data_IF_863577422099
#
_entry.id   IF_863577422099
#
_cell.length_a   1.000
_cell.length_b   1.000
_cell.length_c   1.000
_cell.angle_alpha   90.00
_cell.angle_beta   90.00
_cell.angle_gamma   90.00
#
_symmetry.space_group_name_H-M   'P 1'
#
loop_
_entity.id
_entity.type
_entity.pdbx_description
1 polymer ?
#
# COMPACT_ATOMS: atom_id res chain seq x y z
N UNK A 1 2.00 7.85 -21.56
CA UNK A 1 2.24 6.98 -21.09
C UNK A 1 1.47 5.78 -22.23
N UNK A 2 2.76 5.08 -22.66
CA UNK A 2 2.04 3.79 -23.46
C UNK A 2 2.58 2.43 -22.94
N UNK A 3 1.40 1.61 -22.76
CA UNK A 3 1.88 0.12 -21.79
C UNK A 3 1.44 -0.78 -23.18
N UNK A 4 2.20 -1.52 -23.08
CA UNK A 4 2.31 -2.71 -24.77
C UNK A 4 3.09 -3.57 -23.98
N UNK A 5 2.78 -5.23 -24.55
CA UNK A 5 3.28 -6.56 -24.07
C UNK A 5 4.59 -6.10 -24.55
N UNK A 6 4.91 -5.44 -26.01
CA UNK A 6 6.27 -5.30 -27.05
C UNK A 6 6.72 -3.79 -27.03
N UNK A 7 7.85 -4.03 -26.80
CA UNK A 7 8.92 -2.62 -26.83
C UNK A 7 8.19 -1.99 -27.78
N UNK A 8 7.24 -1.04 -28.13
CA UNK A 8 6.98 -0.15 -29.30
C UNK A 8 7.71 0.93 -29.22
N UNK A 9 8.81 1.30 -29.60
CA UNK A 9 9.45 2.33 -29.74
C UNK A 9 9.04 3.47 -30.78
N UNK A 10 8.76 4.38 -30.83
CA UNK A 10 8.42 5.41 -31.69
C UNK A 10 6.55 5.88 -32.56
N UNK A 11 6.16 5.58 -30.88
CA UNK A 11 4.74 6.11 -30.71
C UNK A 11 4.28 7.23 -30.39
N UNK A 12 4.18 8.39 -31.22
CA UNK A 12 3.62 9.75 -30.56
C UNK A 12 2.20 10.24 -30.98
N UNK A 13 1.44 9.94 -29.70
CA UNK A 13 0.31 10.43 -29.55
C UNK A 13 0.06 11.66 -29.86
N UNK A 14 -0.82 12.25 -30.47
CA UNK A 14 -1.42 13.44 -31.19
C UNK A 14 -2.92 13.85 -30.60
N UNK A 15 -2.70 14.90 -30.10
CA UNK A 15 -4.50 15.51 -29.84
C UNK A 15 -4.50 16.85 -30.66
N UNK A 16 -5.47 17.22 -31.37
CA UNK A 16 -5.81 18.48 -31.85
C UNK A 16 -4.25 18.85 -32.47
N UNK A 17 -3.59 17.86 -33.13
CA UNK A 17 -2.33 18.60 -34.15
C UNK A 17 -1.07 18.37 -32.83
N UNK A 18 -1.61 18.39 -31.65
CA UNK A 18 -0.65 18.72 -30.39
C UNK A 18 -0.04 17.45 -30.57
N UNK A 19 1.63 17.53 -29.58
CA UNK A 19 2.11 15.76 -29.20
C UNK A 19 2.04 16.01 -27.91
N UNK A 20 1.50 14.46 -27.34
CA UNK A 20 1.35 14.38 -25.77
C UNK A 20 2.75 13.85 -25.31
N UNK A 21 3.05 14.16 -24.29
CA UNK A 21 4.42 13.75 -23.47
C UNK A 21 4.16 12.83 -23.08
N UNK A 22 5.27 11.33 -23.56
CA UNK A 22 5.32 10.15 -22.64
C UNK A 22 5.98 10.51 -21.59
N UNK A 23 4.97 9.82 -20.89
CA UNK A 23 6.22 9.75 -19.41
C UNK A 23 5.74 7.92 -18.61
N UNK A 24 7.40 7.77 -18.29
CA UNK A 24 7.42 6.16 -17.67
C UNK A 24 6.27 5.65 -16.40
N UNK A 25 5.97 6.69 -15.69
CA UNK A 25 5.01 7.15 -14.72
C UNK A 25 4.32 7.87 -14.59
N UNK A 26 2.74 7.55 -13.88
CA UNK A 26 2.06 8.74 -13.67
C UNK A 26 0.88 8.52 -12.08
N UNK A 27 0.21 9.68 -11.96
CA UNK A 27 -0.45 9.76 -10.86
C UNK A 27 -1.80 9.47 -10.75
N UNK A 28 -2.52 8.50 -11.09
CA UNK A 28 -4.20 8.69 -11.31
C UNK A 28 -5.06 8.15 -10.31
N UNK A 29 -5.53 8.95 -9.90
CA UNK A 29 -6.98 8.76 -8.75
C UNK A 29 -5.80 8.39 -7.72
N UNK A 30 -4.90 9.16 -7.64
CA UNK A 30 -4.08 8.38 -6.39
C UNK A 30 -3.23 7.46 -6.64
N UNK A 31 -3.17 6.82 -7.34
CA UNK A 31 -2.94 5.42 -7.48
C UNK A 31 -1.64 5.98 -8.70
N UNK A 32 0.01 4.83 -8.38
CA UNK A 32 0.81 5.47 -8.94
C UNK A 32 0.78 3.98 -10.34
N UNK A 33 1.05 4.56 -11.32
CA UNK A 33 0.78 3.79 -12.55
C UNK A 33 1.70 3.72 -13.76
N UNK A 34 2.46 2.95 -13.78
CA UNK A 34 3.98 2.77 -14.73
C UNK A 34 3.57 2.28 -15.56
N UNK A 35 4.21 2.43 -17.00
CA UNK A 35 4.92 2.13 -18.06
C UNK A 35 4.66 0.22 -18.43
N UNK A 36 6.01 -0.12 -16.97
CA UNK A 36 5.74 -1.50 -17.07
C UNK A 36 4.59 -2.92 -16.57
N UNK A 37 3.61 -2.01 -16.09
CA UNK A 37 2.57 -2.40 -15.09
C UNK A 37 3.09 -3.65 -14.21
N UNK A 38 3.79 -2.81 -13.38
CA UNK A 38 4.35 -2.94 -12.16
C UNK A 38 4.04 -2.04 -10.88
N UNK A 39 3.32 -2.93 -9.99
CA UNK A 39 2.13 -2.62 -8.76
C UNK A 39 2.63 -2.42 -7.57
N UNK A 40 4.71 -2.92 -7.75
CA UNK A 40 5.23 -2.77 -6.86
C UNK A 40 5.96 -1.18 -5.75
N UNK A 41 5.80 -0.64 -7.00
CA UNK A 41 6.13 0.86 -6.24
C UNK A 41 4.90 1.79 -5.53
N UNK A 42 3.65 1.50 -6.15
CA UNK A 42 2.23 1.31 -5.77
C UNK A 42 1.65 0.86 -4.21
N UNK A 43 2.18 0.08 -4.42
CA UNK A 43 2.07 -1.30 -2.86
C UNK A 43 2.77 -0.67 -2.05
N UNK A 44 4.34 -0.05 -2.56
CA UNK A 44 5.36 0.64 -0.85
C UNK A 44 4.91 1.88 -0.80
N UNK A 45 4.30 2.40 -1.87
CA UNK A 45 3.65 3.64 -1.11
C UNK A 45 2.43 3.58 -0.82
N UNK A 46 1.49 2.80 -0.83
CA UNK A 46 0.39 2.33 -0.09
C UNK A 46 0.52 2.28 1.78
N UNK A 47 1.76 0.84 1.91
CA UNK A 47 2.44 0.48 2.94
C UNK A 47 2.94 1.70 3.93
N UNK A 48 3.64 2.59 2.95
CA UNK A 48 4.47 4.42 3.42
C UNK A 48 3.21 4.92 4.37
N UNK A 49 2.02 5.46 3.31
CA UNK A 49 0.85 5.88 3.43
C UNK A 49 -0.25 5.30 5.22
N UNK A 50 -0.20 3.90 4.63
CA UNK A 50 -0.52 3.56 6.29
C UNK A 50 -0.02 3.26 7.11
N UNK A 51 1.49 3.17 7.02
CA UNK A 51 2.20 3.21 8.20
C UNK A 51 2.36 4.91 9.15
N UNK A 52 1.97 5.67 8.14
CA UNK A 52 2.16 7.31 8.60
C UNK A 52 1.03 7.45 9.57
N UNK A 53 -0.21 7.08 8.45
CA UNK A 53 -1.69 7.02 9.08
C UNK A 53 -1.75 6.04 10.55
N UNK A 54 -0.87 4.94 11.15
CA UNK A 54 -0.75 4.61 12.30
C UNK A 54 -0.23 5.41 13.38
N UNK A 55 0.87 5.71 12.64
CA UNK A 55 2.07 6.80 13.43
C UNK A 55 1.37 8.16 14.07
N UNK A 56 0.34 8.31 13.22
CA UNK A 56 -0.69 9.56 13.76
C UNK A 56 -1.49 9.41 14.76
N UNK A 57 -1.90 8.15 14.87
CA UNK A 57 -3.15 7.85 15.72
C UNK A 57 -2.49 7.11 16.91
N UNK A 58 -0.76 7.38 16.44
CA UNK A 58 -0.09 6.13 17.35
C UNK A 58 -0.87 6.04 19.33
N UNK A 59 -0.96 7.21 19.73
CA UNK A 59 -1.77 7.46 21.08
C UNK A 59 -3.06 6.97 21.66
N UNK A 60 -3.86 6.68 20.21
CA UNK A 60 -4.81 5.98 20.41
C UNK A 60 -4.81 4.60 20.17
N UNK A 61 -4.30 4.11 19.02
CA UNK A 61 -3.55 2.54 19.25
C UNK A 61 -2.62 1.62 20.41
N UNK A 62 -1.98 2.88 21.26
CA UNK A 62 -0.91 2.45 22.27
C UNK A 62 -2.13 2.43 23.87
N UNK A 63 -2.82 3.32 23.43
CA UNK A 63 -3.26 3.57 24.96
C UNK A 63 -4.10 2.58 25.73
N UNK A 64 -4.26 2.46 27.28
CA UNK A 64 -4.71 1.34 27.88
C UNK A 64 -6.10 1.45 28.01
N UNK A 65 -6.40 2.55 27.64
CA UNK A 65 -7.86 2.96 27.62
C UNK A 65 -8.93 1.87 26.75
N UNK A 66 -8.35 1.66 25.94
CA UNK A 66 -9.53 1.08 24.71
C UNK A 66 -8.51 -0.35 24.93
N UNK A 67 -10.03 -1.39 24.36
CA UNK A 67 -9.73 -2.87 24.56
C UNK A 67 -9.24 -2.88 22.94
N UNK A 68 -8.34 -4.29 23.05
CA UNK A 68 -7.39 -4.46 21.76
C UNK A 68 -9.06 -4.40 20.55
N UNK A 69 -10.20 -5.10 20.80
CA UNK A 69 -11.06 -5.48 20.00
C UNK A 69 -11.42 -3.91 19.34
N UNK A 70 -11.66 -2.78 20.04
CA UNK A 70 -12.14 -1.26 20.04
C UNK A 70 -10.66 -0.81 19.07
N UNK A 71 -9.42 -1.37 19.10
CA UNK A 71 -8.63 -0.96 18.63
C UNK A 71 -8.48 -1.91 17.38
N UNK A 72 -8.71 -2.93 17.14
CA UNK A 72 -8.28 -4.16 15.70
C UNK A 72 -10.20 -3.08 14.64
N UNK A 73 -11.02 -2.53 15.11
CA UNK A 73 -11.77 -1.82 14.24
C UNK A 73 -11.10 -0.57 13.89
N UNK A 74 -10.69 -0.10 14.74
CA UNK A 74 -10.29 1.46 14.20
C UNK A 74 -8.92 1.25 13.48
N UNK A 75 -8.27 0.26 13.37
CA UNK A 75 -6.84 -0.23 12.41
C UNK A 75 -7.36 -0.78 10.92
N UNK A 76 -8.51 -1.17 10.90
CA UNK A 76 -9.65 -1.94 9.79
C UNK A 76 -9.79 -0.77 9.19
N UNK A 77 -10.30 0.46 9.73
CA UNK A 77 -11.52 1.74 9.40
C UNK A 77 -10.89 2.84 8.80
N UNK A 78 -9.08 2.60 9.32
CA UNK A 78 -8.28 4.03 9.27
C UNK A 78 -7.04 3.66 8.56
N UNK A 79 -6.46 2.60 8.55
CA UNK A 79 -5.03 2.08 8.66
C UNK A 79 -5.33 1.27 7.21
N UNK A 80 -6.13 -0.07 7.20
CA UNK A 80 -6.51 -0.89 6.41
C UNK A 80 -7.17 0.01 5.11
N UNK A 81 -8.08 0.89 5.08
CA UNK A 81 -9.02 1.63 4.18
C UNK A 81 -7.79 2.04 3.28
N UNK A 82 -6.80 2.89 3.82
CA UNK A 82 -5.63 3.42 3.39
C UNK A 82 -4.76 2.35 2.79
N UNK A 83 -4.42 1.03 3.11
CA UNK A 83 -3.02 0.31 2.59
C UNK A 83 -4.15 -0.63 1.39
N UNK A 84 -5.26 -0.80 1.67
CA UNK A 84 -6.09 -1.50 0.81
C UNK A 84 -6.67 -0.75 -0.30
N UNK A 85 -6.68 0.82 -0.32
CA UNK A 85 -6.78 1.38 -1.93
C UNK A 85 -6.08 1.64 -3.16
N UNK A 86 -6.64 1.25 -3.83
CA UNK A 86 -6.42 0.49 -5.36
C UNK A 86 -6.16 -1.35 -5.48
N UNK A 87 -6.33 -2.04 -4.55
CA UNK A 87 -6.24 -3.72 -4.27
C UNK A 87 -6.59 -3.98 -5.12
N UNK A 88 -7.70 -3.66 -5.92
CA UNK A 88 -8.46 -4.42 -6.63
C UNK A 88 -7.52 -4.33 -8.16
N UNK A 89 -6.50 -3.35 -8.62
CA UNK A 89 -5.80 -3.05 -9.58
C UNK A 89 -4.72 -3.90 -9.47
N UNK A 90 -4.45 -4.59 -8.08
CA UNK A 90 -2.95 -5.40 -8.04
C UNK A 90 -2.74 -6.77 -8.29
N UNK A 91 -1.88 -6.63 -9.48
CA UNK A 91 -1.04 -8.41 -9.43
C UNK A 91 -0.49 -8.73 -8.21
N UNK A 92 -1.27 -9.58 -7.62
CA UNK A 92 -0.93 -10.36 -6.81
C UNK A 92 0.41 -10.95 -6.69
N UNK A 93 1.70 -11.04 -6.39
CA UNK A 93 2.72 -12.00 -6.34
C UNK A 93 3.00 -12.56 -4.77
N UNK A 94 4.14 -13.24 -4.87
CA UNK A 94 4.07 -13.89 -3.03
C UNK A 94 5.10 -13.16 -2.58
N UNK A 95 5.82 -12.08 -3.15
CA UNK A 95 6.55 -11.11 -3.02
C UNK A 95 5.51 -9.95 -2.26
N UNK A 96 4.69 -9.56 -2.44
CA UNK A 96 3.78 -8.97 -2.45
C UNK A 96 2.90 -8.96 -1.39
N UNK A 97 2.58 -10.13 -1.13
CA UNK A 97 2.08 -11.04 -0.06
C UNK A 97 3.07 -10.77 1.54
N UNK A 98 4.36 -11.47 1.13
CA UNK A 98 5.15 -11.37 1.97
C UNK A 98 5.38 -9.97 2.85
N UNK A 99 5.34 -9.09 2.25
CA UNK A 99 5.61 -7.51 2.37
C UNK A 99 4.20 -6.93 3.14
N UNK A 100 3.03 -7.52 2.72
CA UNK A 100 1.69 -6.77 3.71
C UNK A 100 1.44 -7.82 4.70
N UNK A 101 2.17 -9.03 4.89
CA UNK A 101 2.00 -9.84 6.21
C UNK A 101 2.90 -9.58 6.97
N UNK A 102 4.34 -8.81 6.55
CA UNK A 102 5.22 -8.00 7.42
C UNK A 102 4.45 -6.76 7.97
N UNK A 103 3.45 -5.93 7.17
CA UNK A 103 3.27 -4.90 7.71
C UNK A 103 2.34 -5.16 8.59
N UNK A 104 1.26 -6.33 8.51
CA UNK A 104 0.15 -6.43 9.26
C UNK A 104 1.44 -6.69 10.91
N UNK A 105 1.88 -7.62 11.35
CA UNK A 105 2.58 -7.83 11.60
C UNK A 105 3.30 -7.19 12.38
N UNK A 106 3.68 -6.06 11.50
CA UNK A 106 4.53 -4.76 12.61
C UNK A 106 3.15 -3.68 12.84
N UNK A 107 1.83 -3.83 12.20
CA UNK A 107 0.74 -3.03 12.81
C UNK A 107 0.41 -4.00 14.58
N UNK A 108 0.50 -4.87 14.64
CA UNK A 108 -0.22 -5.25 15.52
C UNK A 108 0.91 -5.71 16.77
N UNK A 109 2.01 -5.72 16.52
CA UNK A 109 3.33 -5.75 17.33
C UNK A 109 3.47 -4.79 17.98
N UNK A 110 3.18 -3.38 17.30
CA UNK A 110 3.13 -1.81 17.76
C UNK A 110 2.02 -1.53 18.92
N UNK A 111 0.71 -2.35 18.46
CA UNK A 111 -0.43 -1.90 18.61
C UNK A 111 -0.81 -2.86 20.38
N UNK A 112 0.12 -4.17 20.62
CA UNK A 112 -0.12 -4.48 21.65
C UNK A 112 1.59 -4.24 22.73
N UNK A 113 2.36 -3.10 21.39
CA UNK A 113 3.65 -2.76 22.53
C UNK A 113 3.96 -4.40 22.74
N UNK A 114 4.03 -5.81 21.74
CA UNK A 114 5.35 -6.34 22.43
C UNK A 114 6.75 -6.11 21.49
N UNK A 115 7.75 -6.60 21.95
CA UNK A 115 9.66 -6.78 21.48
C UNK A 115 8.97 -7.32 20.71
N UNK A 116 9.99 -6.94 19.49
CA UNK A 116 10.38 -7.94 18.51
C UNK A 116 11.13 -9.37 18.28
N UNK A 117 11.41 -8.88 19.36
CA UNK A 117 12.23 -10.27 19.90
C UNK A 117 11.79 -11.54 20.55
N UNK A 118 10.17 -11.02 20.83
CA UNK A 118 9.04 -11.71 21.05
C UNK A 118 8.54 -12.72 20.08
N UNK A 119 8.64 -14.22 20.58
CA UNK A 119 7.51 -15.08 19.39
C UNK A 119 6.24 -15.09 19.34
N UNK A 120 5.49 -14.75 18.30
CA UNK A 120 4.30 -14.85 18.82
C UNK A 120 3.07 -15.69 18.21
N UNK A 121 2.79 -16.82 19.04
CA UNK A 121 2.19 -18.27 18.40
C UNK A 121 1.02 -17.72 17.99
N UNK A 122 0.47 -17.13 16.70
CA UNK A 122 -0.69 -16.97 16.41
C UNK A 122 -1.88 -18.26 16.60
N UNK A 123 -2.68 -18.47 17.67
CA UNK A 123 -3.38 -19.57 17.02
C UNK A 123 -4.76 -19.18 16.26
N UNK A 124 -4.89 -19.94 15.29
CA UNK A 124 -6.40 -19.46 14.71
C UNK A 124 -7.20 -19.64 15.53
#
# INVERSE_FOLDING_TARGET
>A
MVISKTNITGIHLTINQTIIERVSQYIYLGTIINEDWDNSQEIKSRIGKARSTFNQMSAVFKSHDLTIETKIRLLKCYVYSVLLYGVETWTMKNETEKKLEAFELWLYRRMLRRSWTQRVNIQQ
#
